data_IF_116981672895
#
_entry.id   IF_116981672895
#
_cell.length_a   1.000
_cell.length_b   1.000
_cell.length_c   1.000
_cell.angle_alpha   90.00
_cell.angle_beta   90.00
_cell.angle_gamma   90.00
#
_symmetry.space_group_name_H-M   'P 1'
#
loop_
_entity.id
_entity.type
_entity.pdbx_description
1 polymer ?
#
# COMPACT_ATOMS: atom_id res chain seq x y z
N UNK A 1 8.53 -27.51 -25.77
CA UNK A 1 9.53 -26.07 -26.39
C UNK A 1 9.54 -25.29 -25.43
N UNK A 2 10.52 -24.53 -25.01
CA UNK A 2 10.59 -23.12 -24.85
C UNK A 2 11.19 -21.99 -26.06
N UNK A 3 9.69 -21.59 -26.70
CA UNK A 3 9.55 -21.00 -27.64
C UNK A 3 9.94 -19.58 -27.62
N UNK A 4 9.93 -18.51 -26.56
CA UNK A 4 10.19 -17.47 -26.06
C UNK A 4 10.69 -16.92 -24.58
N UNK A 5 11.34 -16.08 -24.37
CA UNK A 5 11.69 -15.78 -23.25
C UNK A 5 12.18 -14.09 -23.10
N UNK A 6 11.11 -13.79 -22.04
CA UNK A 6 11.07 -12.13 -21.76
C UNK A 6 11.21 -11.90 -20.56
N UNK A 7 12.38 -11.10 -20.02
CA UNK A 7 12.12 -10.64 -18.98
C UNK A 7 12.79 -8.79 -18.85
N UNK A 8 11.44 -8.27 -18.31
CA UNK A 8 11.49 -6.84 -18.50
C UNK A 8 11.34 -6.43 -16.88
N UNK A 9 12.34 -5.63 -16.35
CA UNK A 9 12.15 -4.76 -15.26
C UNK A 9 11.16 -3.80 -15.20
N UNK A 10 10.22 -3.90 -13.61
CA UNK A 10 9.26 -2.90 -13.81
C UNK A 10 9.62 -2.09 -12.03
N UNK A 11 8.85 -1.32 -12.09
CA UNK A 11 8.84 -0.29 -11.02
C UNK A 11 7.98 0.88 -11.08
N UNK A 12 7.46 0.38 -9.50
CA UNK A 12 6.15 0.83 -9.12
C UNK A 12 6.07 2.03 -7.82
N UNK A 13 6.18 3.06 -8.21
CA UNK A 13 6.29 4.30 -7.53
C UNK A 13 5.59 3.73 -6.13
N UNK A 14 5.68 4.49 -5.01
CA UNK A 14 5.40 5.11 -4.01
C UNK A 14 3.75 5.33 -3.73
N UNK A 15 2.96 5.19 -3.05
CA UNK A 15 1.65 5.75 -3.06
C UNK A 15 1.54 7.33 -2.75
N UNK A 16 1.05 8.19 -2.63
CA UNK A 16 0.75 9.82 -2.14
C UNK A 16 0.48 9.61 -0.96
N UNK A 17 0.68 10.76 0.05
CA UNK A 17 0.15 10.70 1.08
C UNK A 17 -1.26 10.74 1.30
N UNK A 18 -1.78 10.72 2.43
CA UNK A 18 -3.52 11.01 2.95
C UNK A 18 -4.29 12.42 2.28
N UNK A 19 -5.43 12.45 1.82
CA UNK A 19 -6.41 13.09 1.58
C UNK A 19 -7.10 12.67 2.75
N UNK A 20 -8.00 13.00 2.81
CA UNK A 20 -9.60 12.62 3.32
C UNK A 20 -10.52 11.43 2.72
N UNK A 21 -10.36 11.47 1.61
CA UNK A 21 -11.25 10.47 0.80
C UNK A 21 -10.35 9.38 0.62
N UNK A 22 -8.83 9.25 0.40
CA UNK A 22 -8.17 8.43 0.27
C UNK A 22 -8.14 7.27 1.57
N UNK A 23 -7.79 8.68 2.83
CA UNK A 23 -7.81 7.56 3.86
C UNK A 23 -9.42 7.03 4.73
N UNK A 24 -10.57 7.16 4.05
CA UNK A 24 -11.39 7.00 4.32
C UNK A 24 -11.99 5.36 3.71
N UNK A 25 -11.16 5.34 2.20
CA UNK A 25 -11.33 4.13 1.68
C UNK A 25 -10.80 3.21 1.77
N UNK A 26 -9.01 3.83 2.42
CA UNK A 26 -8.29 2.29 3.15
C UNK A 26 -9.12 1.89 4.18
N UNK A 27 -9.10 2.91 5.09
CA UNK A 27 -10.03 2.51 6.88
C UNK A 27 -11.02 1.70 6.18
N UNK A 28 -11.89 1.73 5.42
CA UNK A 28 -13.43 1.26 5.29
C UNK A 28 -12.11 -0.49 4.81
N UNK A 29 -11.99 -0.30 3.87
CA UNK A 29 -10.70 -1.38 3.03
C UNK A 29 -10.00 -2.35 4.13
N UNK A 30 -9.53 -1.62 5.11
CA UNK A 30 -8.65 -2.62 6.22
C UNK A 30 -9.25 -3.05 7.53
N UNK A 31 -10.31 -2.15 8.12
CA UNK A 31 -11.27 -2.16 8.96
C UNK A 31 -12.42 -2.61 9.18
N UNK A 32 -13.13 -1.75 7.86
CA UNK A 32 -14.85 -1.99 7.68
C UNK A 32 -15.27 -0.59 8.24
N UNK A 33 -14.53 0.52 8.36
CA UNK A 33 -14.78 2.10 8.90
C UNK A 33 -15.86 2.42 7.64
N UNK A 34 -16.68 3.53 8.42
CA UNK A 34 -17.73 4.06 7.30
C UNK A 34 -16.69 5.38 6.96
N UNK A 35 -17.09 6.26 6.53
CA UNK A 35 -16.75 7.06 5.86
C UNK A 35 -16.99 8.29 7.40
N UNK A 36 -18.10 8.34 7.65
CA UNK A 36 -18.27 9.31 9.02
C UNK A 36 -17.32 8.34 10.15
N UNK A 37 -17.74 7.37 10.48
CA UNK A 37 -16.70 6.78 11.40
C UNK A 37 -14.82 7.35 11.45
N UNK A 38 -14.53 6.80 10.65
CA UNK A 38 -13.21 7.38 10.00
C UNK A 38 -13.31 9.04 10.59
N UNK A 39 -13.79 10.23 9.75
CA UNK A 39 -14.09 11.06 10.05
C UNK A 39 -13.76 11.19 11.63
N UNK A 40 -14.51 11.11 12.31
CA UNK A 40 -14.65 11.20 13.76
C UNK A 40 -13.52 10.81 14.68
N UNK A 41 -13.26 9.49 14.25
CA UNK A 41 -11.37 9.41 14.57
C UNK A 41 -10.29 10.23 14.42
N UNK A 42 -10.39 10.63 13.16
CA UNK A 42 -9.32 11.53 12.53
C UNK A 42 -9.91 12.85 13.23
N UNK A 43 -10.49 13.33 13.30
CA UNK A 43 -10.98 14.44 14.05
C UNK A 43 -10.39 14.41 15.16
N UNK A 44 -10.33 13.07 15.97
CA UNK A 44 -10.30 13.19 17.47
C UNK A 44 -9.02 13.42 17.88
N UNK A 45 -8.61 12.30 16.60
CA UNK A 45 -6.57 11.99 16.92
C UNK A 45 -6.42 13.32 16.32
N UNK A 46 -6.92 14.21 15.76
CA UNK A 46 -6.33 15.92 15.40
C UNK A 46 -6.40 16.83 15.96
N UNK A 47 -7.52 16.67 17.39
CA UNK A 47 -8.21 17.34 18.30
C UNK A 47 -6.81 17.07 19.64
N UNK A 48 -6.44 15.75 19.77
CA UNK A 48 -5.04 15.26 20.24
C UNK A 48 -3.97 15.50 20.10
N UNK A 49 -4.02 16.75 18.94
CA UNK A 49 -3.20 16.88 18.17
C UNK A 49 -1.63 15.62 17.80
N UNK A 50 -2.05 14.53 17.57
CA UNK A 50 -2.10 13.22 16.93
C UNK A 50 -1.85 12.85 15.49
N UNK A 51 -2.72 13.69 14.41
CA UNK A 51 -2.63 14.29 13.39
C UNK A 51 -2.85 15.42 13.03
N UNK A 52 -2.75 15.79 11.66
CA UNK A 52 -2.86 17.18 10.82
C UNK A 52 -4.50 16.74 10.29
N UNK A 53 -4.79 18.26 10.46
CA UNK A 53 -6.29 18.98 10.03
C UNK A 53 -6.94 17.86 8.85
N UNK A 54 -7.96 16.99 9.19
CA UNK A 54 -8.48 15.79 8.49
C UNK A 54 -9.11 16.28 6.80
N UNK A 55 -10.07 17.55 7.08
CA UNK A 55 -10.78 18.10 5.97
C UNK A 55 -9.75 18.73 4.74
N UNK A 56 -8.70 17.31 4.26
CA UNK A 56 -7.90 18.11 3.60
C UNK A 56 -8.24 17.27 1.75
N UNK A 57 -7.87 17.54 1.11
CA UNK A 57 -8.08 17.03 -0.42
C UNK A 57 -6.47 17.34 -1.25
N UNK A 58 -5.54 17.78 0.00
CA UNK A 58 -3.96 17.62 -0.70
C UNK A 58 -3.79 16.43 -0.17
N UNK A 59 -2.68 15.61 -1.45
CA UNK A 59 -1.58 14.41 -0.91
C UNK A 59 -0.05 14.84 -0.78
N UNK A 60 -0.09 16.16 -0.32
CA UNK A 60 1.36 17.07 -0.18
C UNK A 60 1.34 17.85 0.54
N UNK A 61 2.76 17.88 1.05
CA UNK A 61 3.24 18.45 2.18
C UNK A 61 3.96 20.07 1.24
N UNK A 62 4.30 21.19 2.36
CA UNK A 62 5.00 22.04 1.73
C UNK A 62 6.43 22.06 2.48
N UNK A 63 7.21 22.87 1.71
CA UNK A 63 8.66 22.56 1.81
C UNK A 63 9.35 23.01 3.38
N UNK A 64 8.31 24.09 3.64
CA UNK A 64 8.94 23.77 5.17
C UNK A 64 8.47 23.35 6.47
N UNK A 65 7.56 21.87 5.45
CA UNK A 65 7.38 21.11 6.45
C UNK A 65 8.30 19.92 5.87
N UNK A 66 9.41 19.93 5.79
CA UNK A 66 9.89 18.78 5.37
C UNK A 66 11.25 18.32 6.79
N UNK A 67 11.86 18.98 7.01
CA UNK A 67 12.02 18.82 8.67
C UNK A 67 11.42 18.56 9.48
N UNK A 68 10.42 18.84 9.57
CA UNK A 68 9.57 18.19 10.55
C UNK A 68 8.94 17.21 10.43
N UNK A 69 8.51 16.73 9.02
CA UNK A 69 8.15 15.42 8.50
C UNK A 69 9.19 14.05 8.43
N UNK A 70 10.82 14.57 8.34
CA UNK A 70 11.73 14.14 8.38
C UNK A 70 11.58 13.79 10.36
N UNK A 71 11.44 14.13 10.68
CA UNK A 71 10.90 13.87 12.30
C UNK A 71 10.08 12.84 12.78
N UNK A 72 8.90 13.70 12.23
CA UNK A 72 8.20 12.24 12.45
C UNK A 72 7.92 11.36 12.05
N UNK A 73 8.65 10.70 10.96
CA UNK A 73 8.83 9.47 10.58
C UNK A 73 9.64 8.79 11.27
N UNK A 74 10.77 9.42 11.63
CA UNK A 74 11.56 8.45 13.07
C UNK A 74 11.25 8.30 14.49
N UNK A 75 9.67 9.42 14.70
CA UNK A 75 9.16 9.12 15.85
C UNK A 75 7.95 8.02 15.42
N UNK A 76 7.15 7.62 14.37
CA UNK A 76 6.34 6.45 13.69
C UNK A 76 7.31 5.69 13.66
N UNK A 77 8.62 5.11 13.63
CA UNK A 77 9.52 3.58 13.49
C UNK A 77 9.69 3.72 14.95
N UNK A 78 9.65 4.55 15.93
CA UNK A 78 9.82 4.14 17.65
C UNK A 78 8.38 4.10 18.44
N UNK A 79 7.53 5.19 18.11
CA UNK A 79 6.31 4.99 18.76
C UNK A 79 5.29 4.00 18.76
N UNK A 80 4.95 3.91 17.33
CA UNK A 80 3.92 2.87 16.91
C UNK A 80 5.18 1.39 16.68
N UNK A 81 4.50 0.65 17.78
CA UNK A 81 5.09 -1.03 17.75
C UNK A 81 5.06 -1.48 16.65
N UNK A 82 4.31 -1.62 15.80
CA UNK A 82 4.29 -2.05 14.45
C UNK A 82 4.97 -1.78 13.58
N UNK A 83 6.15 -0.72 13.74
CA UNK A 83 6.75 -0.06 12.66
C UNK A 83 8.48 -0.09 13.52
N UNK A 84 8.29 -0.91 14.45
CA UNK A 84 9.24 -0.71 15.65
C UNK A 84 10.69 -1.37 14.74
N UNK A 85 11.85 -1.12 14.35
CA UNK A 85 13.06 -1.77 13.39
C UNK A 85 12.69 -1.46 11.72
N UNK A 86 11.63 -0.42 11.58
CA UNK A 86 11.28 -0.40 10.49
C UNK A 86 12.60 0.86 9.85
N UNK A 87 13.26 0.83 8.87
CA UNK A 87 14.78 1.66 8.63
C UNK A 87 14.41 2.10 7.33
N UNK A 88 13.98 3.07 6.76
CA UNK A 88 13.94 3.43 5.87
C UNK A 88 14.70 4.89 4.98
N UNK A 89 15.47 4.99 3.87
CA UNK A 89 15.96 6.06 3.40
C UNK A 89 14.79 7.70 3.09
N UNK A 90 14.43 7.94 3.82
CA UNK A 90 12.64 8.95 3.14
C UNK A 90 13.31 10.71 1.67
N UNK A 91 12.41 9.76 0.72
CA UNK A 91 12.68 10.70 -0.31
C UNK A 91 11.12 11.68 -0.09
N UNK A 92 11.98 12.76 0.90
CA UNK A 92 10.42 13.85 1.15
C UNK A 92 10.24 14.47 0.22
N UNK A 93 11.18 15.06 -0.67
CA UNK A 93 11.03 15.82 -2.25
C UNK A 93 9.79 15.10 -3.26
N UNK A 94 9.59 13.90 -2.96
CA UNK A 94 8.40 12.98 -3.74
C UNK A 94 7.15 13.61 -3.08
N UNK A 95 7.07 14.12 -1.95
CA UNK A 95 5.89 14.33 -1.41
C UNK A 95 5.45 16.01 -1.70
N UNK A 96 6.75 16.65 -1.05
CA UNK A 96 7.26 18.29 -1.09
C UNK A 96 6.51 18.80 -2.73
N UNK A 97 5.44 19.54 -2.57
CA UNK A 97 4.61 20.32 -3.74
C UNK A 97 3.70 21.60 -3.15
N UNK A 98 5.00 22.63 -2.93
CA UNK A 98 3.48 24.12 -2.82
C UNK A 98 2.79 24.02 -3.55
N UNK A 99 2.73 23.63 -4.60
CA UNK A 99 1.76 24.42 -5.84
C UNK A 99 0.41 23.19 -5.62
N UNK A 100 0.21 22.51 -5.12
CA UNK A 100 -0.81 21.24 -4.82
C UNK A 100 -1.08 21.11 -3.06
N UNK A 101 -0.69 22.17 -2.30
CA UNK A 101 -1.08 22.43 -1.00
C UNK A 101 -2.01 23.64 -0.91
N UNK A 102 -3.29 23.73 -0.91
CA UNK A 102 -3.87 25.04 -1.41
C UNK A 102 -4.53 25.81 0.82
N UNK A 103 -5.45 25.17 1.07
CA UNK A 103 -5.62 25.58 2.71
C UNK A 103 -5.00 24.47 3.49
N UNK A 104 -5.18 23.27 3.37
CA UNK A 104 -4.19 22.25 3.94
C UNK A 104 -3.79 21.67 3.50
N UNK A 105 -2.44 21.40 4.21
CA UNK A 105 -1.45 19.74 3.85
C UNK A 105 -2.04 18.23 3.76
N UNK A 106 -1.44 17.15 3.41
CA UNK A 106 -1.87 16.20 3.68
C UNK A 106 -2.12 15.53 5.10
N UNK A 107 -2.49 14.58 5.17
CA UNK A 107 -2.92 14.06 6.92
C UNK A 107 -1.84 13.57 7.36
N UNK A 108 -1.16 13.62 8.26
CA UNK A 108 0.17 12.70 8.76
C UNK A 108 0.30 12.84 10.21
N UNK A 109 0.81 11.81 10.85
CA UNK A 109 1.00 12.01 12.37
C UNK A 109 1.66 13.19 12.77
N UNK A 110 1.55 13.65 14.22
CA UNK A 110 2.82 14.97 14.50
C UNK A 110 3.84 14.25 15.00
N UNK A 111 4.87 15.45 15.47
CA UNK A 111 5.71 15.51 15.98
C UNK A 111 4.85 14.96 17.86
N UNK A 112 3.79 15.65 18.16
CA UNK A 112 3.26 15.85 19.18
C UNK A 112 3.26 13.58 19.80
N UNK A 113 3.25 12.76 19.04
CA UNK A 113 2.86 11.55 18.87
C UNK A 113 4.30 10.53 19.94
N UNK A 114 5.36 12.02 19.75
CA UNK A 114 6.88 11.16 20.49
C UNK A 114 6.31 11.27 22.22
N UNK A 115 5.08 12.04 22.68
CA UNK A 115 5.10 12.21 24.05
C UNK A 115 3.51 11.31 24.57
N UNK A 116 3.12 10.32 23.42
CA UNK A 116 1.85 9.87 23.62
C UNK A 116 2.08 8.35 23.75
N UNK A 117 1.61 7.71 24.66
CA UNK A 117 1.75 6.24 25.19
C UNK A 117 0.54 6.23 24.09
N UNK A 118 0.73 5.47 23.19
CA UNK A 118 0.17 4.75 21.73
C UNK A 118 -0.71 3.51 22.20
N UNK A 119 -0.14 3.18 23.47
CA UNK A 119 -0.87 1.58 23.92
C UNK A 119 -2.14 2.02 25.09
N UNK A 120 -2.16 3.62 25.56
CA UNK A 120 -3.19 3.85 26.29
C UNK A 120 -4.78 4.32 25.25
N UNK A 121 -4.63 4.54 23.97
CA UNK A 121 -5.74 5.20 23.34
C UNK A 121 -6.45 3.73 23.13
N UNK A 122 -7.33 4.20 22.52
CA UNK A 122 -8.78 3.12 22.23
C UNK A 122 -8.45 2.40 20.93
N UNK A 123 -8.26 1.47 20.56
CA UNK A 123 -8.21 0.46 19.78
C UNK A 123 -8.58 0.84 18.11
N UNK A 124 -9.73 1.59 17.77
CA UNK A 124 -10.04 2.53 16.84
C UNK A 124 -8.86 3.82 16.24
N UNK A 125 -8.70 4.21 17.14
CA UNK A 125 -7.29 5.49 16.91
C UNK A 125 -6.22 4.98 16.52
N UNK A 126 -5.78 3.60 17.46
CA UNK A 126 -4.41 3.02 17.07
C UNK A 126 -4.42 3.05 15.58
N UNK A 127 -5.68 2.02 15.32
CA UNK A 127 -5.70 1.51 13.75
C UNK A 127 -5.66 2.65 12.96
N UNK A 128 -6.39 3.80 13.13
CA UNK A 128 -6.24 5.02 11.98
C UNK A 128 -4.42 5.42 12.02
N UNK A 129 -4.14 5.68 13.54
CA UNK A 129 -2.75 6.31 13.48
C UNK A 129 -1.68 5.10 12.88
N UNK A 130 -1.63 3.95 12.61
CA UNK A 130 -1.47 3.01 12.36
C UNK A 130 -1.48 2.90 10.52
N UNK A 131 -2.59 3.56 10.25
CA UNK A 131 -2.62 3.68 8.60
C UNK A 131 -1.71 4.92 8.62
N UNK A 132 -2.30 6.00 9.19
CA UNK A 132 -1.58 6.95 8.69
C UNK A 132 0.21 7.26 8.60
N UNK A 133 0.64 6.58 9.99
CA UNK A 133 2.04 5.97 9.56
C UNK A 133 2.54 5.16 8.53
N UNK A 134 1.30 3.57 8.37
CA UNK A 134 1.90 3.04 7.62
C UNK A 134 2.10 3.99 5.55
N UNK A 135 1.22 5.01 5.65
CA UNK A 135 1.06 5.54 4.21
C UNK A 135 2.18 6.70 4.40
N UNK A 136 2.80 7.64 5.72
CA UNK A 136 3.68 8.24 5.20
C UNK A 136 5.30 7.53 5.14
N UNK A 137 5.72 6.62 5.62
CA UNK A 137 6.57 5.61 5.55
C UNK A 137 6.34 5.04 3.71
N UNK A 138 5.18 4.49 3.44
CA UNK A 138 5.17 4.35 2.18
C UNK A 138 5.34 5.39 1.07
N UNK A 139 4.98 6.29 1.72
CA UNK A 139 5.07 7.61 0.42
C UNK A 139 6.26 8.05 0.38
N UNK A 140 7.23 7.69 0.86
CA UNK A 140 8.21 8.26 1.38
C UNK A 140 9.47 7.52 1.15
N UNK A 141 9.48 6.70 0.78
CA UNK A 141 9.56 5.34 1.14
C UNK A 141 10.43 4.86 -0.26
N UNK A 142 11.38 3.85 -0.72
CA UNK A 142 11.60 3.83 -2.27
C UNK A 142 10.77 3.03 -3.23
N UNK A 143 11.22 3.32 -4.46
CA UNK A 143 10.30 3.36 -5.69
C UNK A 143 10.34 1.16 -5.30
N UNK A 144 9.59 0.22 -5.86
CA UNK A 144 9.45 -1.39 -5.60
C UNK A 144 9.94 -1.60 -7.15
N UNK A 145 10.78 -2.95 -6.95
CA UNK A 145 11.36 -2.83 -8.16
C UNK A 145 11.13 -4.50 -8.31
N UNK A 146 10.79 -4.94 -9.51
CA UNK A 146 10.74 -6.56 -9.78
C UNK A 146 11.13 -6.70 -11.53
N UNK A 147 11.71 -7.84 -11.85
CA UNK A 147 11.75 -8.62 -12.60
C UNK A 147 10.72 -9.47 -13.15
N UNK A 148 9.87 -9.06 -14.28
CA UNK A 148 8.41 -10.23 -14.92
C UNK A 148 9.07 -10.83 -15.89
N UNK A 149 9.36 -11.68 -15.67
CA UNK A 149 9.82 -13.14 -16.99
C UNK A 149 8.29 -13.43 -17.33
N UNK A 150 8.00 -13.33 -18.47
CA UNK A 150 7.17 -14.38 -19.09
C UNK A 150 7.54 -15.19 -20.38
N UNK A 151 7.37 -16.74 -20.03
CA UNK A 151 8.24 -17.54 -20.66
C UNK A 151 6.48 -17.97 -21.55
N UNK A 152 7.09 -18.33 -22.88
CA UNK A 152 6.13 -18.89 -23.87
C UNK A 152 6.82 -20.69 -23.97
N UNK A 153 5.89 -21.37 -23.91
CA UNK A 153 6.26 -22.75 -24.58
C UNK A 153 5.31 -22.76 -25.78
N UNK A 154 6.19 -23.90 -26.43
CA UNK A 154 5.16 -24.64 -27.10
C UNK A 154 5.04 -26.34 -27.40
N UNK A 155 4.13 -26.59 -27.34
CA UNK A 155 4.08 -28.43 -27.30
C UNK A 155 2.51 -28.59 -28.78
N UNK A 156 2.88 -29.44 -29.29
CA UNK A 156 2.29 -29.42 -30.67
C UNK A 156 1.11 -28.74 -31.40
N UNK A 157 2.00 -27.71 -31.70
CA UNK A 157 1.46 -26.40 -32.34
C UNK A 157 0.56 -25.69 -31.05
N UNK A 158 0.12 -25.85 -30.09
CA UNK A 158 -0.51 -24.91 -28.85
C UNK A 158 0.90 -24.22 -28.33
N UNK A 159 0.44 -23.23 -27.99
CA UNK A 159 1.12 -22.41 -27.30
C UNK A 159 1.04 -22.08 -25.69
N UNK A 160 1.75 -22.29 -24.41
CA UNK A 160 1.23 -22.27 -23.29
C UNK A 160 2.29 -20.74 -22.77
N UNK A 161 1.57 -20.10 -21.91
CA UNK A 161 2.21 -18.64 -21.30
C UNK A 161 2.60 -19.02 -19.84
N UNK A 162 3.32 -19.03 -19.34
CA UNK A 162 3.71 -18.73 -17.75
C UNK A 162 3.83 -17.25 -17.28
N UNK A 163 4.04 -16.77 -16.59
CA UNK A 163 4.85 -15.45 -15.71
C UNK A 163 4.80 -15.75 -14.86
N UNK A 164 5.93 -15.34 -14.01
CA UNK A 164 6.78 -14.87 -12.87
C UNK A 164 7.14 -13.75 -12.37
N UNK A 165 7.14 -13.38 -11.12
CA UNK A 165 7.47 -12.01 -10.65
C UNK A 165 8.85 -11.97 -9.83
N UNK A 166 9.89 -11.29 -10.04
CA UNK A 166 11.19 -11.93 -8.99
C UNK A 166 11.40 -10.67 -8.56
N UNK A 167 11.12 -9.81 -7.01
CA UNK A 167 11.48 -9.14 -6.83
C UNK A 167 12.71 -8.63 -6.79
N UNK A 168 13.37 -7.69 -6.82
CA UNK A 168 14.39 -6.87 -7.09
C UNK A 168 14.53 -6.34 -6.22
N UNK A 169 14.10 -5.12 -5.46
CA UNK A 169 14.05 -4.14 -4.25
C UNK A 169 12.48 -3.70 -3.86
N UNK A 170 12.86 -4.14 -2.75
CA UNK A 170 10.83 -4.34 -2.01
C UNK A 170 10.43 -2.98 -2.13
N UNK A 171 10.94 -2.37 -1.54
CA UNK A 171 11.58 -0.38 -1.34
C UNK A 171 9.96 -0.62 -0.53
N UNK A 172 9.13 0.50 -0.56
CA UNK A 172 8.12 0.75 0.13
C UNK A 172 7.05 -0.48 0.33
N UNK A 173 6.52 -1.25 -0.64
CA UNK A 173 5.52 -2.22 -0.66
C UNK A 173 6.22 -3.16 0.94
N UNK A 174 7.36 -3.35 1.72
CA UNK A 174 8.11 -4.11 2.96
C UNK A 174 7.21 -2.78 4.30
N UNK A 175 6.80 -1.94 3.68
CA UNK A 175 6.19 -1.42 5.11
C UNK A 175 4.88 -1.93 5.10
N UNK A 176 3.77 -1.86 3.37
CA UNK A 176 2.74 -2.02 3.25
C UNK A 176 2.30 -3.89 3.38
N UNK A 177 3.59 -4.59 3.06
CA UNK A 177 3.17 -5.69 3.39
C UNK A 177 3.53 -6.14 5.05
N UNK A 178 4.63 -5.12 5.67
CA UNK A 178 4.27 -5.76 7.43
C UNK A 178 3.15 -5.33 7.87
N UNK A 179 2.41 -4.43 7.51
CA UNK A 179 1.20 -3.39 7.66
C UNK A 179 -0.15 -4.72 7.14
N UNK A 180 -0.25 -5.11 6.48
CA UNK A 180 -1.28 -6.33 5.97
C UNK A 180 -0.97 -7.79 6.58
N UNK A 181 0.66 -7.56 7.12
CA UNK A 181 0.61 -9.01 7.65
C UNK A 181 -0.11 -9.09 9.16
N UNK A 182 0.33 -7.81 9.70
CA UNK A 182 -0.25 -7.75 11.13
C UNK A 182 -2.11 -7.43 11.00
N UNK A 183 -2.70 -7.14 10.21
CA UNK A 183 -4.30 -7.65 10.13
C UNK A 183 -4.62 -9.22 9.06
N UNK A 184 -3.42 -10.10 8.89
CA UNK A 184 -4.18 -11.32 8.43
C UNK A 184 -4.48 -11.67 10.00
N UNK A 185 -5.35 -12.79 10.35
CA UNK A 185 -5.46 -14.09 10.96
C UNK A 185 -4.43 -15.17 10.52
N UNK A 186 -3.68 -15.70 10.94
CA UNK A 186 -3.15 -16.60 10.43
C UNK A 186 -3.87 -17.82 9.09
N UNK A 187 -3.16 -17.36 8.28
CA UNK A 187 -3.46 -18.76 7.32
C UNK A 187 -3.96 -18.32 5.97
N UNK A 188 -3.12 -17.67 5.58
CA UNK A 188 -2.75 -17.23 3.92
C UNK A 188 -1.80 -16.90 3.04
N UNK A 189 -0.87 -17.95 3.21
CA UNK A 189 -0.13 -17.89 2.36
C UNK A 189 0.01 -17.13 0.28
N UNK A 190 0.14 -16.62 0.52
CA UNK A 190 0.29 -15.76 -0.69
C UNK A 190 1.76 -15.65 -1.38
N UNK A 191 2.60 -16.87 -1.43
CA UNK A 191 3.58 -17.34 -2.04
C UNK A 191 3.86 -16.93 -3.29
N UNK A 192 4.68 -15.90 -3.65
CA UNK A 192 4.61 -15.61 -5.09
C UNK A 192 5.47 -16.81 -5.98
N UNK A 193 5.17 -17.27 -6.38
CA UNK A 193 5.48 -18.55 -7.07
C UNK A 193 6.72 -18.08 -8.27
N UNK A 194 7.70 -18.42 -7.98
CA UNK A 194 8.99 -18.22 -9.02
C UNK A 194 8.69 -18.68 -10.09
N UNK A 195 9.37 -18.42 -11.26
CA UNK A 195 9.46 -19.35 -12.37
C UNK A 195 10.70 -20.01 -12.67
N UNK A 196 11.08 -21.18 -12.77
CA UNK A 196 12.13 -21.91 -12.87
C UNK A 196 12.99 -21.55 -14.04
N UNK A 197 14.47 -21.56 -13.58
CA UNK A 197 15.45 -21.29 -14.78
C UNK A 197 15.35 -21.83 -15.97
N UNK A 198 14.64 -21.42 -17.25
CA UNK A 198 14.81 -22.12 -18.42
C UNK A 198 15.53 -20.90 -19.19
N UNK A 199 15.89 -21.17 -20.39
CA UNK A 199 16.02 -21.12 -21.36
C UNK A 199 15.63 -21.08 -22.81
N UNK A 200 15.74 -20.32 -24.18
CA UNK A 200 14.71 -20.20 -25.61
C UNK A 200 15.23 -21.93 -25.89
N UNK A 201 14.91 -22.71 -26.15
CA UNK A 201 15.60 -23.61 -27.02
C UNK A 201 15.06 -24.91 -25.60
N UNK A 202 14.89 -24.50 -24.55
CA UNK A 202 15.06 -25.96 -23.73
C UNK A 202 13.53 -26.51 -23.96
N UNK A 203 13.80 -27.89 -23.49
CA UNK A 203 13.26 -29.09 -23.97
C UNK A 203 12.43 -29.76 -22.16
N UNK A 204 11.32 -29.50 -22.32
CA UNK A 204 10.80 -29.56 -21.06
C UNK A 204 9.84 -30.68 -21.02
N UNK A 205 10.12 -32.23 -20.23
CA UNK A 205 9.16 -33.14 -20.07
C UNK A 205 8.36 -32.93 -19.50
N UNK A 206 6.48 -33.13 -19.50
CA UNK A 206 5.37 -33.20 -19.55
C UNK A 206 5.60 -34.39 -18.56
N UNK A 207 5.21 -33.99 -17.32
CA UNK A 207 4.81 -35.24 -16.20
C UNK A 207 3.27 -35.39 -15.74
N UNK A 208 2.40 -33.95 -15.91
CA UNK A 208 1.20 -34.21 -15.91
C UNK A 208 0.22 -33.14 -16.75
N UNK A 209 -0.69 -33.10 -17.37
CA UNK A 209 -1.54 -32.09 -17.60
C UNK A 209 -3.10 -32.27 -16.45
N UNK A 210 -3.43 -30.80 -16.18
CA UNK A 210 -4.74 -30.53 -15.85
C UNK A 210 -5.63 -29.32 -16.46
N UNK A 211 -7.01 -29.93 -16.26
CA UNK A 211 -7.61 -29.38 -17.07
C UNK A 211 -8.59 -28.69 -15.65
N UNK A 212 -8.63 -27.42 -15.61
CA UNK A 212 -9.58 -26.95 -14.55
C UNK A 212 -10.84 -25.73 -15.18
N UNK A 213 -12.36 -26.05 -14.51
CA UNK A 213 -13.12 -25.24 -14.75
C UNK A 213 -13.07 -24.25 -14.38
N UNK A 214 -13.62 -22.58 -15.02
CA UNK A 214 -13.29 -21.79 -13.78
C UNK A 214 -15.07 -20.78 -14.07
N UNK A 215 -15.69 -20.68 -13.44
CA UNK A 215 -16.45 -19.96 -13.97
C UNK A 215 -16.67 -18.34 -13.48
N UNK A 216 -17.19 -16.98 -13.95
CA UNK A 216 -17.21 -15.77 -14.04
C UNK A 216 -18.18 -15.89 -12.68
N UNK A 217 -17.57 -14.83 -11.57
CA UNK A 217 -18.46 -14.25 -10.78
C UNK A 217 -18.97 -13.18 -10.77
N UNK A 218 -20.24 -12.97 -10.33
CA UNK A 218 -20.82 -11.82 -10.52
C UNK A 218 -19.88 -10.69 -9.97
N UNK A 219 -20.49 -8.85 -10.14
CA UNK A 219 -19.96 -8.02 -9.65
C UNK A 219 -20.35 -7.81 -8.42
N UNK A 220 -19.27 -7.86 -7.56
CA UNK A 220 -19.18 -7.66 -6.18
C UNK A 220 -20.17 -6.18 -6.05
N UNK A 221 -21.30 -6.57 -4.86
CA UNK A 221 -22.14 -5.53 -4.22
C UNK A 221 -21.41 -4.16 -4.29
N UNK A 222 -22.19 -2.93 -4.62
CA UNK A 222 -21.20 -1.81 -3.83
C UNK A 222 -21.41 -1.35 -2.59
N UNK A 223 -20.31 -1.26 -2.20
CA UNK A 223 -19.91 -0.82 -0.66
C UNK A 223 -19.56 0.87 -0.65
N UNK A 224 -19.06 1.50 0.13
CA UNK A 224 -18.57 2.84 0.66
C UNK A 224 -17.66 2.63 -0.58
N UNK A 225 -16.64 2.10 -0.48
CA UNK A 225 -15.00 2.24 -1.32
C UNK A 225 -15.76 1.89 -2.80
N UNK A 226 -16.50 1.03 -3.49
CA UNK A 226 -16.57 1.22 -4.22
C UNK A 226 -17.24 2.74 -5.29
N UNK A 227 -18.46 3.19 -4.29
CA UNK A 227 -19.10 4.17 -4.85
C UNK A 227 -18.00 5.46 -4.86
N UNK A 228 -17.29 5.40 -4.05
CA UNK A 228 -16.06 6.76 -3.84
C UNK A 228 -14.97 6.71 -4.87
N UNK A 229 -14.26 5.12 -5.64
CA UNK A 229 -13.99 5.19 -6.53
C UNK A 229 -14.80 4.95 -7.93
N UNK A 230 -15.78 4.98 -7.99
CA UNK A 230 -16.90 5.30 -9.05
C UNK A 230 -17.58 6.75 -9.26
N UNK A 231 -17.15 7.46 -7.96
CA UNK A 231 -17.46 9.14 -8.24
C UNK A 231 -19.28 9.43 -7.93
N UNK A 232 -19.72 7.78 -7.40
CA UNK A 232 -21.08 7.72 -7.22
C UNK A 232 -21.64 8.31 -5.37
N UNK A 233 -21.71 9.87 -5.77
CA UNK A 233 -22.04 10.15 -5.00
C UNK A 233 -23.65 9.38 -4.57
N UNK A 234 -23.54 9.32 -3.11
CA UNK A 234 -24.82 9.12 -2.42
C UNK A 234 -25.49 10.81 -2.87
N UNK A 235 -26.41 10.55 -3.67
CA UNK A 235 -28.03 12.10 -3.44
C UNK A 235 -28.55 11.37 -2.25
N UNK A 236 -28.54 12.47 -1.22
CA UNK A 236 -30.17 12.06 -0.44
C UNK A 236 -31.00 11.43 -1.10
#
# INVERSE_FOLDING_TARGET
VVSSLKRETKTVNPPKLYDLTTLQREANRYYGFTAQQTLDLVQTLYEKKLLTYPRTDSQFITEDMEASTCQVISIVCRQLPLFSGVSIMPDIARVTDNSKVTDHHAILPTVQLEKQDVSALPQSEQKILNLAGMRLLCATGEKHTYAETQITLSCEGYAFKAKGKTVVQNGWKAVEELFKDSLKAKGKDDSVKSLPEVHEGDVLDSVSASVTEHFTTPPKQYTEVICYERGIRNRP
#
